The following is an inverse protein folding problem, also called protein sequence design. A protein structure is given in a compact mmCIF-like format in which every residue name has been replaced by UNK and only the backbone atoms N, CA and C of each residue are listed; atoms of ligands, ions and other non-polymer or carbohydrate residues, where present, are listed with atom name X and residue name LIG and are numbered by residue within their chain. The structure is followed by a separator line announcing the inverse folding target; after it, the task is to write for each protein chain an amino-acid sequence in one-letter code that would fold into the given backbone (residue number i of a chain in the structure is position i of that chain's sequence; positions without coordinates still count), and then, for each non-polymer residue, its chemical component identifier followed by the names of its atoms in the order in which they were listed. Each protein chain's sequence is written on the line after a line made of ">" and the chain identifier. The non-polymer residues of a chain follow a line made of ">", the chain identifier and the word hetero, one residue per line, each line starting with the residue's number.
data_IF_960303851633
#
_entry.id   IF_960303851633
#
_cell.length_a   1.000
_cell.length_b   1.000
_cell.length_c   1.000
_cell.angle_alpha   90.00
_cell.angle_beta   90.00
_cell.angle_gamma   90.00
#
_symmetry.space_group_name_H-M   'P 1'
#
loop_
_entity.id
_entity.type
_entity.pdbx_description
1 polymer ?
#
# COMPACT_ATOMS: atom_id res chain seq x y z
N UNK A 1 -8.24 11.81 0.69
CA UNK A 1 -8.37 12.22 -0.91
C UNK A 1 -10.13 12.52 -1.18
N UNK A 2 -10.84 11.03 -0.80
CA UNK A 2 -12.11 10.95 -1.22
C UNK A 2 -12.92 12.18 -0.86
N UNK A 3 -12.43 12.61 0.14
CA UNK A 3 -13.01 14.33 0.28
C UNK A 3 -12.65 15.20 -0.30
N UNK A 4 -11.86 15.14 -1.27
CA UNK A 4 -11.03 16.10 -1.95
C UNK A 4 -11.79 16.18 -3.61
N UNK A 5 -11.84 14.91 -3.60
CA UNK A 5 -12.51 14.09 -4.86
C UNK A 5 -13.94 14.25 -4.86
N UNK A 6 -14.70 14.16 -3.66
CA UNK A 6 -16.28 14.55 -3.56
C UNK A 6 -16.74 16.17 -3.55
N UNK A 7 -15.56 16.83 -2.74
CA UNK A 7 -15.82 18.26 -2.85
C UNK A 7 -15.57 19.21 -4.38
N UNK A 8 -14.36 18.28 -4.90
CA UNK A 8 -14.50 18.79 -6.27
C UNK A 8 -15.57 18.28 -7.51
N UNK A 9 -16.19 17.33 -7.27
CA UNK A 9 -16.85 16.58 -8.13
C UNK A 9 -18.53 17.64 -7.42
N UNK A 10 -18.76 17.78 -7.00
CA UNK A 10 -19.67 18.66 -6.15
C UNK A 10 -19.31 19.94 -6.88
N UNK A 11 -18.47 20.67 -6.38
CA UNK A 11 -18.00 21.55 -6.66
C UNK A 11 -18.51 21.66 -8.69
N UNK A 12 -17.75 21.09 -9.46
CA UNK A 12 -17.85 21.07 -10.78
C UNK A 12 -18.77 20.58 -11.71
N UNK A 13 -19.86 19.90 -10.45
CA UNK A 13 -21.08 19.64 -11.45
C UNK A 13 -22.12 20.91 -10.89
N UNK A 14 -21.85 21.74 -9.92
CA UNK A 14 -22.59 23.11 -9.50
C UNK A 14 -22.25 24.37 -10.35
N UNK A 15 -21.03 24.19 -10.87
CA UNK A 15 -20.43 25.59 -11.35
C UNK A 15 -20.64 25.09 -12.91
N UNK A 16 -20.67 23.79 -13.14
CA UNK A 16 -20.52 23.72 -15.17
C UNK A 16 -22.47 23.25 -15.47
N UNK A 17 -23.34 23.33 -14.32
CA UNK A 17 -24.73 23.23 -14.62
C UNK A 17 -25.07 21.91 -15.12
N UNK A 18 -24.06 20.77 -14.65
CA UNK A 18 -24.50 19.55 -15.48
C UNK A 18 -25.53 19.05 -14.30
N UNK A 19 -26.08 19.41 -13.28
CA UNK A 19 -27.36 19.00 -12.66
C UNK A 19 -28.41 18.82 -13.72
N UNK A 20 -29.53 17.60 -13.93
CA UNK A 20 -30.58 17.69 -14.62
C UNK A 20 -31.53 18.68 -13.99
N UNK A 21 -32.22 19.38 -15.19
CA UNK A 21 -33.11 20.23 -15.05
C UNK A 21 -34.31 20.05 -14.07
N UNK A 22 -33.92 20.83 -13.11
CA UNK A 22 -35.07 21.09 -11.90
C UNK A 22 -34.68 20.43 -10.80
N UNK A 23 -33.07 19.59 -10.57
CA UNK A 23 -32.89 18.73 -9.44
C UNK A 23 -32.09 19.84 -8.41
N UNK A 24 -31.80 20.78 -8.69
CA UNK A 24 -30.87 22.01 -8.17
C UNK A 24 -29.73 21.20 -7.78
N UNK A 25 -29.14 22.20 -6.53
CA UNK A 25 -27.48 21.90 -5.91
C UNK A 25 -27.65 20.76 -5.38
N UNK A 26 -28.60 20.07 -4.64
CA UNK A 26 -29.34 19.09 -3.46
C UNK A 26 -28.47 18.19 -4.08
N UNK A 27 -28.33 17.36 -5.48
CA UNK A 27 -28.08 16.05 -6.21
C UNK A 27 -26.45 16.56 -6.23
N UNK A 28 -26.06 16.80 -6.52
CA UNK A 28 -24.82 17.39 -6.50
C UNK A 28 -23.70 17.87 -5.05
N UNK A 29 -24.50 17.93 -4.15
CA UNK A 29 -24.39 18.09 -2.64
C UNK A 29 -23.78 16.69 -2.12
N UNK A 30 -25.14 16.20 -2.51
CA UNK A 30 -25.56 14.30 -2.00
C UNK A 30 -24.42 13.74 -2.49
N UNK A 31 -23.61 13.72 -4.05
CA UNK A 31 -22.90 12.92 -4.50
C UNK A 31 -21.54 13.66 -3.97
N UNK A 32 -21.28 14.33 -3.77
CA UNK A 32 -20.07 14.62 -3.14
C UNK A 32 -19.72 14.32 -1.68
N UNK A 33 -20.91 14.48 -0.70
CA UNK A 33 -21.47 13.87 -0.14
C UNK A 33 -20.58 12.36 0.32
N UNK A 34 -21.63 11.51 -0.50
CA UNK A 34 -21.15 9.96 -0.81
C UNK A 34 -19.98 9.51 -1.09
N UNK A 35 -19.60 10.31 -1.47
CA UNK A 35 -18.39 9.49 -2.09
C UNK A 35 -17.03 10.28 -1.26
N UNK A 36 -16.83 11.42 -0.38
CA UNK A 36 -16.66 11.24 0.94
C UNK A 36 -16.94 10.36 1.94
N UNK A 37 -17.91 10.79 2.31
CA UNK A 37 -18.63 9.36 3.70
C UNK A 37 -18.06 7.95 3.22
N UNK A 38 -18.06 7.23 1.95
CA UNK A 38 -17.20 6.08 1.64
C UNK A 38 -16.13 6.04 1.84
N UNK A 39 -15.33 7.11 1.63
CA UNK A 39 -13.72 7.10 1.74
C UNK A 39 -13.75 7.29 3.35
N UNK A 40 -14.55 8.25 4.32
CA UNK A 40 -14.30 8.03 5.34
C UNK A 40 -14.12 6.65 6.22
N UNK A 41 -14.97 5.54 5.70
CA UNK A 41 -15.49 4.57 6.28
C UNK A 41 -14.33 3.93 5.71
N UNK A 42 -13.47 3.73 4.78
CA UNK A 42 -12.49 3.31 4.45
C UNK A 42 -10.82 3.66 4.76
N UNK A 43 -11.34 4.92 5.17
CA UNK A 43 -10.10 5.47 6.39
C UNK A 43 -10.05 4.37 7.56
N UNK A 44 -11.17 4.37 8.28
CA UNK A 44 -11.69 4.04 9.25
C UNK A 44 -11.25 2.44 9.43
N UNK A 45 -11.46 1.54 8.10
CA UNK A 45 -11.24 0.11 8.31
C UNK A 45 -9.89 0.26 7.92
N UNK A 46 -8.94 1.12 7.60
CA UNK A 46 -7.61 1.10 7.34
C UNK A 46 -6.99 1.66 8.44
N UNK A 47 -7.73 2.52 9.91
CA UNK A 47 -7.23 2.85 10.75
C UNK A 47 -7.16 1.24 11.65
N UNK A 48 -8.17 0.80 11.60
CA UNK A 48 -8.52 -0.52 12.62
C UNK A 48 -7.12 -1.64 11.84
N UNK A 49 -7.27 -1.92 10.50
CA UNK A 49 -6.64 -2.73 9.66
C UNK A 49 -4.50 -2.60 10.28
N UNK A 50 -4.36 -1.37 10.58
CA UNK A 50 -3.14 -0.61 11.31
C UNK A 50 -2.98 -1.03 12.64
N UNK A 51 -3.85 -0.98 13.31
CA UNK A 51 -4.07 -1.81 14.53
C UNK A 51 -3.75 -3.34 14.46
N UNK A 52 -4.07 -4.10 13.64
CA UNK A 52 -4.02 -5.12 13.88
C UNK A 52 -2.68 -5.67 12.65
N UNK A 53 -2.48 -5.26 11.98
CA UNK A 53 -0.89 -5.61 11.23
C UNK A 53 0.25 -5.16 12.45
N UNK A 54 1.12 -6.12 12.06
CA UNK A 54 2.69 -5.63 12.38
C UNK A 54 3.37 -4.65 11.38
N UNK A 55 3.21 -4.98 10.28
CA UNK A 55 3.79 -4.30 9.41
C UNK A 55 2.84 -3.46 7.73
N UNK A 56 3.19 -2.31 7.28
CA UNK A 56 2.49 -1.58 6.43
C UNK A 56 2.17 -2.61 5.40
N UNK A 57 2.54 -3.34 4.64
CA UNK A 57 2.40 -4.39 3.88
C UNK A 57 0.68 -5.13 4.25
N UNK A 58 1.03 -6.11 5.49
CA UNK A 58 0.13 -6.36 6.35
C UNK A 58 -1.62 -5.35 6.16
N UNK A 59 -1.05 -4.77 6.94
CA UNK A 59 -2.28 -3.20 7.30
C UNK A 59 -2.85 -3.15 5.99
N UNK A 60 -2.23 -3.09 4.73
CA UNK A 60 -2.88 -2.49 3.70
C UNK A 60 -3.42 -4.09 2.74
N UNK A 61 -2.91 -5.32 2.91
CA UNK A 61 -3.79 -6.15 2.67
C UNK A 61 -4.90 -6.54 3.29
N UNK A 62 -4.77 -6.61 4.84
CA UNK A 62 -6.26 -6.14 5.43
C UNK A 62 -7.30 -5.49 4.80
N UNK A 63 -7.16 -4.13 5.05
CA UNK A 63 -8.17 -3.44 4.44
C UNK A 63 -8.02 -3.47 2.80
N UNK A 64 -7.48 -4.12 2.34
CA UNK A 64 -7.75 -4.16 0.40
C UNK A 64 -8.54 -5.27 0.35
N UNK A 65 -8.86 -6.68 1.72
CA UNK A 65 -9.28 -7.30 1.55
C UNK A 65 -11.19 -7.10 2.09
N UNK A 66 -11.12 -6.54 3.32
CA UNK A 66 -12.34 -6.22 3.88
C UNK A 66 -12.95 -5.10 2.46
N UNK A 67 -12.23 -4.01 2.15
CA UNK A 67 -12.89 -3.34 0.69
C UNK A 67 -13.10 -4.08 -0.54
N UNK A 68 -12.51 -5.16 -0.70
CA UNK A 68 -12.83 -6.32 -1.63
C UNK A 68 -14.46 -6.91 -1.31
N UNK A 69 -14.22 -7.70 -0.21
CA UNK A 69 -15.90 -7.93 0.53
C UNK A 69 -16.73 -7.03 0.48
N UNK A 70 -16.34 -6.14 0.81
CA UNK A 70 -18.07 -5.10 0.54
C UNK A 70 -17.91 -4.80 -0.92
N UNK A 71 -16.93 -4.57 -1.68
CA UNK A 71 -17.26 -4.54 -2.91
C UNK A 71 -18.28 -6.05 -3.83
N UNK A 72 -17.64 -7.26 -3.18
CA UNK A 72 -18.39 -7.84 -3.80
C UNK A 72 -19.85 -8.34 -3.36
N UNK A 73 -20.28 -8.02 -2.36
CA UNK A 73 -20.94 -8.01 -1.45
C UNK A 73 -22.40 -6.57 -1.74
N UNK A 74 -21.57 -5.58 -2.80
CA UNK A 74 -22.44 -4.23 -2.93
C UNK A 74 -22.69 -5.09 -4.69
N UNK A 75 -21.69 -5.41 -5.44
CA UNK A 75 -22.05 -6.25 -6.80
C UNK A 75 -23.13 -7.46 -6.77
N UNK A 76 -23.12 -8.35 -5.85
CA UNK A 76 -23.94 -9.30 -5.53
C UNK A 76 -25.45 -8.84 -5.11
N UNK A 77 -25.58 -8.06 -4.64
CA UNK A 77 -26.44 -7.00 -3.57
C UNK A 77 -27.46 -6.13 -4.87
N UNK A 78 -26.83 -5.78 -5.60
CA UNK A 78 -27.04 -5.26 -7.18
C UNK A 78 -27.88 -5.96 -8.34
N UNK A 79 -27.40 -7.47 -8.14
CA UNK A 79 -27.97 -8.38 -8.98
C UNK A 79 -29.17 -9.43 -8.38
N UNK A 80 -29.90 -8.65 -7.17
CA UNK A 80 -31.40 -9.40 -6.74
C UNK A 80 -31.66 -8.03 -5.88
N UNK A 81 -32.61 -8.42 -4.77
CA UNK A 81 -33.90 -7.25 -4.40
C UNK A 81 -33.12 -6.27 -3.39
N UNK A 82 -31.69 -6.11 -3.61
CA UNK A 82 -31.24 -4.95 -3.35
C UNK A 82 -30.84 -4.77 -1.40
N UNK A 83 -31.22 -6.21 -0.87
CA UNK A 83 -31.21 -6.66 0.39
C UNK A 83 -29.41 -6.66 0.91
N UNK A 84 -29.22 -7.56 -0.20
CA UNK A 84 -27.54 -7.54 0.20
C UNK A 84 -26.48 -6.30 -0.44
N UNK A 85 -27.35 -4.96 -0.57
CA UNK A 85 -26.40 -4.01 -0.81
C UNK A 85 -26.54 -3.34 0.27
N UNK A 86 -27.22 -3.38 1.54
CA UNK A 86 -27.42 -2.52 2.75
C UNK A 86 -26.39 -3.13 3.53
N UNK A 87 -26.00 -4.35 3.21
CA UNK A 87 -24.59 -5.11 3.85
C UNK A 87 -23.40 -3.96 3.87
N UNK A 88 -23.35 -3.55 2.64
CA UNK A 88 -22.12 -2.93 2.34
C UNK A 88 -21.94 -1.21 2.36
N UNK A 89 -20.86 -0.87 3.49
CA UNK A 89 -21.04 0.35 3.24
C UNK A 89 -20.92 1.84 1.97
N UNK A 90 -20.04 0.69 0.58
CA UNK A 90 -20.11 1.34 -0.45
C UNK A 90 -21.40 0.98 -0.94
N UNK A 91 -22.49 0.51 -1.13
CA UNK A 91 -23.93 -0.26 -1.31
C UNK A 91 -24.69 1.44 -0.68
N UNK A 92 -24.36 1.78 0.18
CA UNK A 92 -25.52 2.99 1.02
C UNK A 92 -25.06 4.24 0.68
N UNK A 93 -23.69 4.29 0.43
CA UNK A 93 -22.99 5.60 -0.83
C UNK A 93 -23.91 5.79 -1.79
N UNK A 94 -24.55 4.68 -2.91
CA UNK A 94 -25.10 4.54 -3.91
C UNK A 94 -26.74 4.60 -3.78
N UNK A 95 -27.09 4.09 -2.66
CA UNK A 95 -28.42 4.45 -1.77
C UNK A 95 -28.83 6.16 -1.88
N UNK A 96 -27.50 6.87 -1.53
CA UNK A 96 -28.06 8.35 -1.54
C UNK A 96 -29.03 8.82 -2.73
N UNK A 97 -28.67 8.36 -3.84
CA UNK A 97 -29.22 8.21 -4.98
C UNK A 97 -29.36 10.00 -5.30
N UNK A 98 -27.94 10.11 -6.12
CA UNK A 98 -28.00 11.42 -6.23
C UNK A 98 -28.30 11.91 -7.41
N UNK A 99 -29.54 12.98 -7.65
CA UNK A 99 -30.55 13.44 -8.29
C UNK A 99 -31.62 12.57 -8.48
N UNK A 100 -32.05 11.62 -7.60
CA UNK A 100 -32.98 11.10 -7.49
C UNK A 100 -33.88 11.20 -6.25
N UNK A 101 -34.02 10.70 -5.39
CA UNK A 101 -34.55 10.70 -4.34
C UNK A 101 -33.93 11.65 -3.41
N UNK A 102 -32.28 11.83 -3.68
CA UNK A 102 -31.34 12.48 -2.61
C UNK A 102 -31.38 12.00 -1.17
N UNK A 103 -30.94 11.09 -0.77
CA UNK A 103 -31.59 10.20 0.89
C UNK A 103 -30.45 10.67 1.31
N UNK A 104 -30.30 12.13 2.49
CA UNK A 104 -29.62 12.35 3.26
C UNK A 104 -29.25 11.28 4.51
N UNK A 105 -30.49 11.05 5.18
CA UNK A 105 -30.18 10.19 6.40
C UNK A 105 -29.39 9.01 5.76
N UNK A 106 -28.96 8.48 4.91
CA UNK A 106 -27.98 7.33 4.60
C UNK A 106 -26.75 7.78 4.95
N UNK A 107 -26.35 9.46 4.97
CA UNK A 107 -25.28 9.65 5.35
C UNK A 107 -24.73 9.73 7.24
N UNK A 108 -25.93 9.36 7.75
CA UNK A 108 -25.74 8.84 8.80
C UNK A 108 -25.06 7.45 9.21
N UNK A 109 -25.60 6.49 8.55
CA UNK A 109 -25.07 5.34 9.23
C UNK A 109 -23.75 5.38 8.49
N UNK A 110 -23.53 6.03 7.62
CA UNK A 110 -21.79 6.08 6.86
C UNK A 110 -20.84 6.60 7.73
N UNK A 111 -21.59 8.10 8.47
CA UNK A 111 -20.77 8.68 9.55
C UNK A 111 -21.15 7.70 10.68
N UNK A 112 -21.55 6.96 11.10
CA UNK A 112 -21.96 6.47 12.41
C UNK A 112 -20.97 4.87 12.54
N UNK A 113 -21.23 4.25 11.43
CA UNK A 113 -19.76 3.02 11.25
C UNK A 113 -18.26 3.70 10.83
N UNK A 114 -18.21 4.73 10.53
CA UNK A 114 -16.79 5.70 10.33
C UNK A 114 -16.14 5.77 12.02
N UNK A 115 -17.00 6.56 13.11
CA UNK A 115 -16.77 6.77 13.80
C UNK A 115 -16.51 5.72 14.98
N UNK A 116 -17.73 4.72 14.75
CA UNK A 116 -17.29 3.82 15.50
C UNK A 116 -16.14 2.61 15.35
N UNK A 117 -15.73 2.68 14.20
CA UNK A 117 -14.01 1.88 13.25
C UNK A 117 -13.05 2.73 13.98
N UNK A 118 -13.05 4.13 13.48
CA UNK A 118 -12.11 5.14 14.96
C UNK A 118 -12.21 4.72 16.28
N UNK A 119 -13.14 4.56 17.12
CA UNK A 119 -12.81 4.23 18.38
C UNK A 119 -13.08 3.32 18.01
N UNK A 120 -13.17 2.01 17.59
CA UNK A 120 -12.52 0.29 18.04
C UNK A 120 -10.75 0.89 17.57
N UNK A 121 -10.20 1.33 16.10
CA UNK A 121 -8.93 1.65 15.97
C UNK A 121 -8.22 2.67 17.56
N UNK A 122 -8.71 3.54 18.21
CA UNK A 122 -8.37 4.21 19.28
C UNK A 122 -8.37 3.23 20.67
N UNK A 123 -9.38 2.33 20.37
CA UNK A 123 -9.56 1.31 21.89
C UNK A 123 -8.29 0.81 21.43
N UNK A 124 -8.43 -0.23 20.61
CA UNK A 124 -7.29 -1.01 20.30
C UNK A 124 -5.87 -0.30 20.88
N UNK A 125 -5.56 0.75 20.20
CA UNK A 125 -3.99 1.94 20.23
C UNK A 125 -3.87 2.46 21.34
N UNK A 126 -5.41 2.53 22.75
CA UNK A 126 -4.60 2.44 24.10
C UNK A 126 -4.22 1.28 24.57
N UNK A 127 -4.78 0.02 24.48
CA UNK A 127 -4.28 -1.18 24.40
C UNK A 127 -3.17 -1.93 24.25
N UNK A 128 -2.57 -1.12 22.97
CA UNK A 128 -1.14 -1.63 22.42
C UNK A 128 -0.17 -1.19 23.35
N UNK A 129 0.91 -2.17 23.83
CA UNK A 129 2.20 -1.37 23.87
C UNK A 129 2.90 -1.17 22.85
N UNK A 130 3.80 -0.41 22.50
CA UNK A 130 4.08 0.22 21.18
C UNK A 130 5.65 -0.63 20.64
N UNK A 131 4.97 -1.54 19.44
CA UNK A 131 5.71 -1.87 18.79
C UNK A 131 5.25 -3.33 18.69
N UNK A 132 4.02 -4.31 19.18
CA UNK A 132 3.65 -5.55 18.82
C UNK A 132 2.28 -5.55 18.42
N UNK A 133 2.27 -6.02 16.99
CA UNK A 133 0.86 -6.05 16.73
C UNK A 133 0.19 -6.98 17.12
N UNK A 134 -1.24 -7.12 16.93
CA UNK A 134 -2.06 -8.37 17.47
C UNK A 134 -2.02 -9.84 17.18
N UNK A 135 -1.00 -9.62 15.74
CA UNK A 135 -0.63 -10.73 15.33
C UNK A 135 1.40 -10.79 15.28
N UNK A 136 1.68 -11.85 16.37
CA UNK A 136 2.77 -11.06 16.80
C UNK A 136 3.78 -11.98 15.07
N UNK A 137 4.45 -11.63 14.96
CA UNK A 137 5.60 -12.29 13.84
C UNK A 137 6.44 -13.41 14.39
N UNK A 138 5.54 -14.62 14.04
CA UNK A 138 5.71 -16.43 13.83
C UNK A 138 7.78 -15.72 12.93
N UNK A 139 8.82 -16.11 13.60
CA UNK A 139 10.08 -16.08 13.14
C UNK A 139 9.96 -17.47 12.09
N UNK A 140 10.06 -16.66 10.73
CA UNK A 140 10.13 -17.76 9.57
C UNK A 140 11.08 -18.75 10.04
N UNK A 141 11.15 -19.90 9.48
CA UNK A 141 11.58 -21.07 9.55
C UNK A 141 13.02 -21.29 8.74
N UNK A 142 14.06 -21.51 9.55
CA UNK A 142 15.73 -21.33 9.81
C UNK A 142 15.90 -22.26 8.38
N UNK A 143 14.79 -22.86 7.78
CA UNK A 143 15.13 -24.04 6.73
C UNK A 143 14.28 -23.97 5.44
N UNK A 144 14.18 -22.59 4.47
CA UNK A 144 13.00 -22.79 3.31
C UNK A 144 14.29 -23.96 2.25
N UNK A 145 13.53 -24.87 2.02
CA UNK A 145 14.36 -25.77 0.87
C UNK A 145 14.18 -24.81 -0.74
N UNK A 146 15.76 -25.34 -1.39
CA UNK A 146 16.19 -24.16 -2.34
C UNK A 146 14.53 -24.21 -3.16
N UNK A 147 13.66 -24.71 -3.67
CA UNK A 147 12.50 -24.58 -4.53
C UNK A 147 12.13 -22.98 -3.89
N UNK A 148 12.17 -22.36 -2.84
CA UNK A 148 11.50 -20.89 -3.01
C UNK A 148 13.12 -20.24 -2.61
N UNK A 149 14.03 -20.09 -3.16
CA UNK A 149 15.28 -19.58 -3.81
C UNK A 149 14.89 -19.19 -4.92
N UNK A 150 14.12 -18.29 -4.80
CA UNK A 150 14.18 -16.97 -6.30
C UNK A 150 15.62 -16.70 -6.30
N UNK A 151 16.07 -16.70 -7.20
CA UNK A 151 17.32 -15.81 -7.85
C UNK A 151 17.66 -14.24 -6.84
N UNK A 152 16.86 -14.13 -5.66
CA UNK A 152 17.06 -13.48 -5.53
C UNK A 152 17.76 -13.36 -3.86
N UNK A 153 18.06 -14.71 -3.57
CA UNK A 153 18.45 -15.32 -2.45
C UNK A 153 19.80 -15.96 -2.12
N UNK A 154 20.68 -15.93 -3.13
CA UNK A 154 21.89 -16.31 -2.84
C UNK A 154 22.77 -15.42 -2.32
N UNK A 155 23.11 -15.44 -0.86
CA UNK A 155 24.48 -15.01 -0.41
C UNK A 155 25.79 -15.45 -1.18
N UNK A 156 26.55 -14.84 -2.20
CA UNK A 156 27.58 -14.91 -2.55
C UNK A 156 28.46 -14.39 -1.64
N UNK A 157 28.95 -15.32 -0.63
CA UNK A 157 29.91 -14.96 0.32
C UNK A 157 30.27 -16.38 0.96
N UNK A 158 31.30 -16.37 1.65
CA UNK A 158 31.64 -17.67 2.38
C UNK A 158 30.82 -17.32 3.68
N UNK A 159 30.43 -18.32 4.30
CA UNK A 159 29.52 -18.46 5.44
C UNK A 159 30.75 -17.64 6.72
N UNK A 160 29.96 -16.25 7.43
CA UNK A 160 30.27 -15.69 8.17
C UNK A 160 30.18 -16.41 9.42
N UNK A 161 30.78 -17.09 9.88
CA UNK A 161 31.41 -17.93 11.38
C UNK A 161 30.60 -17.01 12.54
N UNK A 162 29.63 -16.33 13.02
CA UNK A 162 28.86 -15.95 14.31
C UNK A 162 29.65 -16.16 15.35
N UNK A 163 30.82 -15.80 16.17
CA UNK A 163 31.65 -15.93 17.33
C UNK A 163 30.25 -16.10 18.22
N UNK A 164 30.05 -17.36 18.86
CA UNK A 164 29.25 -17.40 19.87
C UNK A 164 29.73 -16.50 21.12
N UNK A 165 29.14 -15.54 21.86
CA UNK A 165 29.70 -15.02 23.16
C UNK A 165 29.71 -16.09 23.99
N UNK A 166 30.86 -16.44 24.98
CA UNK A 166 30.99 -17.90 26.11
C UNK A 166 31.94 -18.46 25.81
N UNK A 167 32.90 -18.09 25.16
CA UNK A 167 33.96 -18.92 24.94
C UNK A 167 35.55 -18.49 25.16
N UNK A 168 35.06 -17.43 26.57
CA UNK A 168 36.20 -16.83 27.73
C UNK A 168 36.85 -17.58 28.06
N UNK A 169 37.16 -18.96 28.03
CA UNK A 169 38.04 -19.55 29.20
C UNK A 169 39.52 -18.77 29.21
N UNK A 170 39.79 -18.02 30.21
CA UNK A 170 40.96 -17.44 30.64
C UNK A 170 42.28 -18.78 30.79
N UNK A 171 42.97 -18.58 29.87
CA UNK A 171 44.74 -19.06 29.80
C UNK A 171 44.93 -19.19 30.41
N UNK A 172 44.87 -20.59 31.79
CA UNK A 172 45.68 -20.59 32.66
C UNK A 172 47.23 -20.41 32.84
N UNK A 173 47.53 -18.99 32.90
CA UNK A 173 49.33 -18.94 32.79
C UNK A 173 49.56 -20.16 33.91
N UNK A 174 50.57 -21.44 33.26
CA UNK A 174 51.28 -22.04 34.61
C UNK A 174 52.16 -20.73 34.82
N UNK A 175 52.47 -20.36 36.40
CA UNK A 175 54.04 -19.83 36.72
C UNK A 175 54.34 -20.81 37.60
N UNK A 176 55.40 -21.70 37.37
CA UNK A 176 56.10 -22.33 38.35
C UNK A 176 56.28 -21.72 39.22
N UNK A 177 56.04 -22.43 40.54
CA UNK A 177 56.08 -22.07 42.07
C UNK A 177 57.78 -22.24 41.95
N UNK A 178 58.68 -21.38 41.94
CA UNK A 178 59.87 -22.11 42.43
C UNK A 178 60.34 -20.94 44.17
N UNK A 179 60.49 -21.67 45.06
CA UNK A 179 60.64 -21.49 46.79
C UNK A 179 61.82 -20.32 47.03
N UNK A 180 61.84 -19.23 47.64
CA UNK A 180 62.78 -18.42 47.82
C UNK A 180 62.34 -17.49 48.74
N UNK A 181 62.61 -17.94 50.08
CA UNK A 181 62.37 -17.34 51.31
C UNK A 181 63.67 -16.19 51.52
N UNK A 182 62.74 -14.51 51.94
CA UNK A 182 63.70 -13.89 52.79
C UNK A 182 62.82 -12.72 52.85
N UNK A 183 62.47 -12.66 54.32
CA UNK A 183 63.15 -11.54 55.79
C UNK A 183 62.65 -9.52 54.71
N UNK A 184 61.68 -9.55 55.71
CA UNK A 184 61.84 -8.15 56.00
C UNK A 184 62.57 -7.01 56.10
N UNK A 185 61.85 -6.02 55.61
CA UNK A 185 62.38 -4.37 56.63
C UNK A 185 61.27 -3.57 55.98
N UNK A 186 60.70 -3.13 57.09
CA UNK A 186 60.31 -1.47 57.64
C UNK A 186 61.03 -0.50 57.06
N UNK A 187 60.45 0.38 56.57
CA UNK A 187 60.19 1.81 56.75
C UNK A 187 59.22 2.62 56.84
N UNK A 188 58.76 3.26 57.82
CA UNK A 188 58.21 4.57 57.94
C UNK A 188 58.37 5.79 57.25
N UNK A 189 57.01 6.61 56.52
CA UNK A 189 57.54 7.44 56.20
C UNK A 189 56.01 8.63 56.26
N UNK A 190 56.39 9.79 56.59
CA UNK A 190 55.36 10.34 57.34
C UNK A 190 53.84 11.12 56.53
N UNK A 191 53.06 11.70 56.92
CA UNK A 191 51.98 12.28 56.52
C UNK A 191 51.65 13.63 55.65
N UNK A 192 51.27 13.62 54.81
CA UNK A 192 50.91 14.85 54.30
C UNK A 192 49.27 15.48 54.42
N UNK A 193 49.15 16.54 54.36
CA UNK A 193 47.75 17.28 55.11
C UNK A 193 47.07 17.14 53.53
N UNK A 194 45.68 17.61 53.83
CA UNK A 194 45.04 17.40 52.28
C UNK A 194 45.27 18.76 51.33
N UNK A 195 45.24 18.38 50.21
CA UNK A 195 44.80 19.18 48.65
C UNK A 195 43.54 18.98 48.27
N UNK A 196 43.02 20.78 48.53
CA UNK A 196 41.85 20.13 47.77
C UNK A 196 41.23 20.14 46.37
N UNK A 197 40.38 19.17 46.51
CA UNK A 197 39.67 18.68 45.47
C UNK A 197 39.01 19.58 44.44
N UNK A 198 39.53 20.04 43.48
CA UNK A 198 38.66 20.97 42.16
C UNK A 198 38.33 20.27 41.01
N UNK A 199 37.06 19.41 41.51
CA UNK A 199 36.93 18.48 40.30
C UNK A 199 36.22 19.40 38.67
N UNK A 200 37.21 19.40 37.86
CA UNK A 200 36.96 19.69 36.58
C UNK A 200 35.23 19.14 36.33
N UNK A 201 34.26 19.81 35.99
CA UNK A 201 33.10 19.53 35.34
C UNK A 201 32.99 18.92 34.61
N UNK A 202 32.67 17.08 34.54
CA UNK A 202 32.20 16.33 33.24
C UNK A 202 31.65 16.98 32.48
N UNK A 203 31.48 17.58 31.10
CA UNK A 203 31.39 17.56 29.67
C UNK A 203 30.77 16.50 29.91
N UNK A 204 29.20 16.05 29.98
CA UNK A 204 27.96 15.07 29.57
C UNK A 204 28.03 15.16 27.86
N UNK A 205 29.24 14.18 27.83
CA UNK A 205 29.33 14.11 26.22
C UNK A 205 28.28 12.94 26.43
N UNK A 206 26.77 14.03 25.67
CA UNK A 206 25.50 12.99 25.00
C UNK A 206 25.48 12.58 24.08
N UNK A 207 25.72 10.74 24.96
CA UNK A 207 25.84 9.74 23.98
C UNK A 207 25.06 9.32 22.99
N UNK A 208 25.20 9.32 21.49
CA UNK A 208 24.31 9.43 20.60
C UNK A 208 23.65 8.28 20.86
N UNK A 209 21.97 8.65 20.89
CA UNK A 209 20.88 7.88 21.37
C UNK A 209 21.22 6.24 19.98
N UNK A 210 21.66 4.87 20.97
CA UNK A 210 21.92 3.85 20.53
C UNK A 210 20.79 3.48 19.43
N UNK A 211 20.19 3.38 18.23
CA UNK A 211 19.44 3.04 17.60
C UNK A 211 19.61 1.52 18.02
N UNK A 212 17.99 1.05 18.05
CA UNK A 212 18.06 -0.04 18.74
C UNK A 212 18.55 -1.06 17.93
N UNK A 213 18.45 -2.64 17.91
CA UNK A 213 18.80 -4.03 17.38
C UNK A 213 17.54 -4.03 16.03
N UNK A 214 16.51 -3.77 15.77
CA UNK A 214 15.89 -3.66 15.04
C UNK A 214 16.13 -2.63 13.87
N UNK A 215 16.55 -0.96 14.05
CA UNK A 215 16.60 -0.14 13.11
C UNK A 215 18.29 -0.25 12.26
N UNK A 216 19.39 -1.11 12.94
CA UNK A 216 20.40 -1.57 12.63
C UNK A 216 20.14 -2.98 11.47
N UNK A 217 19.10 -3.38 11.71
CA UNK A 217 18.69 -4.94 10.95
C UNK A 217 18.19 -4.10 9.60
N UNK A 218 17.45 -3.13 9.86
CA UNK A 218 16.88 -2.51 8.23
C UNK A 218 17.80 -1.78 7.25
N UNK A 219 18.89 -1.29 8.46
CA UNK A 219 19.75 0.10 7.41
C UNK A 219 20.86 -1.13 7.08
N UNK A 220 21.55 -2.69 7.89
CA UNK A 220 22.01 -3.16 6.68
C UNK A 220 21.41 -4.15 5.88
N UNK A 221 20.33 -4.50 6.13
CA UNK A 221 19.73 -5.17 5.18
C UNK A 221 20.00 -4.42 3.73
N UNK A 222 19.48 -3.24 3.70
CA UNK A 222 19.45 -1.70 2.48
C UNK A 222 20.49 -1.72 2.46
N UNK A 223 21.91 -2.14 3.09
CA UNK A 223 23.47 -2.00 2.87
C UNK A 223 24.29 -3.04 2.09
N UNK A 224 23.37 -4.16 2.46
CA UNK A 224 23.94 -5.63 2.10
C UNK A 224 23.35 -5.55 0.42
N UNK A 225 21.95 -5.34 0.34
CA UNK A 225 21.28 -5.24 -1.25
C UNK A 225 22.14 -4.43 -2.17
N UNK A 226 22.52 -3.62 -1.70
CA UNK A 226 23.35 -2.27 -2.73
C UNK A 226 24.83 -2.95 -2.73
N UNK A 227 25.50 -3.53 -1.61
CA UNK A 227 26.52 -4.37 -1.48
C UNK A 227 26.56 -5.88 -2.71
N UNK A 228 25.34 -6.10 -3.06
CA UNK A 228 25.09 -7.06 -4.02
C UNK A 228 25.02 -6.64 -4.86
N UNK A 229 25.97 -6.67 -5.99
CA UNK A 229 25.68 -5.78 -7.59
C UNK A 229 24.05 -6.36 -8.51
N UNK A 230 23.11 -6.41 -7.92
CA UNK A 230 21.75 -6.23 -8.61
C UNK A 230 21.35 -4.57 -9.32
N UNK A 231 21.15 -4.89 -10.22
CA UNK A 231 20.98 -3.69 -11.24
C UNK A 231 19.63 -3.21 -10.79
N UNK A 232 19.79 -1.99 -10.34
CA UNK A 232 18.48 -1.31 -9.87
C UNK A 232 17.46 -1.53 -10.63
N UNK A 233 17.42 -1.65 -12.25
CA UNK A 233 16.26 -2.00 -13.06
C UNK A 233 15.59 -3.62 -12.88
N UNK A 234 16.67 -4.45 -12.59
CA UNK A 234 16.40 -6.04 -12.22
C UNK A 234 15.54 -5.88 -10.56
N UNK A 235 15.89 -4.87 -9.73
CA UNK A 235 15.20 -5.21 -8.37
C UNK A 235 13.87 -3.75 -8.55
N UNK A 236 13.54 -3.67 -9.50
CA UNK A 236 12.35 -2.30 -9.42
C UNK A 236 11.59 -3.38 -10.86
N UNK A 237 11.82 -4.21 -11.64
CA UNK A 237 11.27 -4.78 -12.59
C UNK A 237 10.81 -6.27 -11.62
N UNK A 238 11.51 -6.46 -10.71
CA UNK A 238 10.73 -7.83 -9.65
C UNK A 238 10.04 -7.29 -8.98
N UNK A 239 9.53 -5.85 -9.26
CA UNK A 239 8.46 -5.99 -7.58
C UNK A 239 7.61 -5.33 -8.60
N UNK A 240 7.33 -5.29 -10.11
CA UNK A 240 6.26 -4.63 -10.57
C UNK A 240 5.74 -6.11 -11.35
N UNK A 241 5.83 -7.32 -11.06
CA UNK A 241 5.43 -8.24 -11.46
C UNK A 241 4.27 -9.15 -10.62
N UNK A 242 4.45 -7.97 -9.19
CA UNK A 242 3.47 -8.06 -8.17
C UNK A 242 2.32 -7.13 -8.83
N UNK A 243 2.22 -5.90 -8.84
CA UNK A 243 0.74 -5.53 -9.39
C UNK A 243 0.19 -5.66 -10.68
N UNK A 244 1.32 -6.38 -11.50
CA UNK A 244 1.14 -6.95 -13.46
C UNK A 244 0.58 -8.26 -13.37
N UNK A 245 0.78 -9.17 -12.32
CA UNK A 245 -0.21 -10.54 -12.36
C UNK A 245 -1.37 -10.44 -11.56
N UNK A 246 -0.77 -9.81 -10.10
CA UNK A 246 -2.08 -9.54 -9.21
C UNK A 246 -3.43 -8.48 -9.83
N UNK A 247 -3.14 -7.84 -10.92
CA UNK A 247 -4.10 -7.05 -11.47
C UNK A 247 -5.10 -8.03 -12.10
N UNK A 248 -4.42 -8.93 -13.38
CA UNK A 248 -4.91 -9.60 -13.68
C UNK A 248 -5.45 -10.90 -13.04
N UNK A 249 -4.95 -11.55 -12.00
CA UNK A 249 -5.66 -12.12 -11.13
C UNK A 249 -7.24 -12.25 -10.61
N UNK A 250 -6.75 -10.67 -10.11
CA UNK A 250 -7.99 -9.76 -9.61
C UNK A 250 -9.29 -9.40 -10.61
N UNK A 251 -8.60 -9.03 -12.12
CA UNK A 251 -9.96 -9.19 -12.94
C UNK A 251 -10.37 -10.24 -13.27
N UNK A 252 -9.40 -11.54 -13.64
CA UNK A 252 -10.41 -13.04 -13.30
C UNK A 252 -11.18 -13.39 -12.97
N UNK A 253 -10.98 -12.80 -11.20
CA UNK A 253 -11.39 -13.06 -10.54
C UNK A 253 -12.92 -12.18 -9.91
N UNK A 254 -12.46 -11.14 -10.10
CA UNK A 254 -13.85 -10.06 -10.32
C UNK A 254 -14.93 -10.47 -11.27
N UNK A 255 -14.44 -10.85 -12.68
CA UNK A 255 -15.36 -10.93 -14.05
C UNK A 255 -16.03 -12.25 -13.65
N UNK A 256 -15.61 -13.27 -12.95
CA UNK A 256 -16.17 -14.68 -12.57
C UNK A 256 -16.97 -14.51 -11.37
N UNK A 257 -16.74 -13.32 -10.45
CA UNK A 257 -17.74 -13.42 -9.62
C UNK A 257 -18.99 -12.99 -10.22
N UNK A 258 -18.89 -11.78 -10.92
CA UNK A 258 -19.70 -10.93 -11.58
C UNK A 258 -20.39 -11.69 -12.85
N UNK A 259 -19.89 -12.67 -13.56
CA UNK A 259 -20.74 -13.50 -14.15
C UNK A 259 -21.12 -14.94 -13.63
N UNK A 260 -20.63 -15.01 -12.16
CA UNK A 260 -21.46 -16.24 -11.07
C UNK A 260 -22.54 -15.54 -10.94
N UNK A 261 -22.67 -14.30 -10.22
CA UNK A 261 -23.76 -13.28 -9.82
C UNK A 261 -24.91 -13.61 -10.83
N UNK A 262 -24.49 -12.72 -12.15
CA UNK A 262 -25.03 -12.92 -12.66
C UNK A 262 -25.99 -14.14 -13.63
N UNK A 263 -25.36 -14.80 -13.50
CA UNK A 263 -25.43 -16.15 -14.00
C UNK A 263 -27.07 -16.68 -13.09
N UNK A 264 -26.24 -16.44 -11.75
CA UNK A 264 -27.20 -17.02 -10.75
C UNK A 264 -28.67 -16.18 -10.65
N UNK A 265 -28.67 -14.71 -10.79
CA UNK A 265 -29.99 -14.11 -10.84
C UNK A 265 -30.99 -14.53 -12.03
N UNK A 266 -30.22 -14.70 -13.73
CA UNK A 266 -31.41 -15.24 -14.67
C UNK A 266 -30.95 -16.26 -14.97
N UNK A 267 -30.83 -16.92 -13.91
CA UNK A 267 -30.77 -18.55 -14.46
C UNK A 267 -30.00 -19.40 -15.04
N UNK A 268 -29.02 -19.02 -15.62
CA UNK A 268 -27.83 -19.13 -16.32
C UNK A 268 -26.73 -18.82 -16.21
N UNK A 269 -26.04 -20.55 -15.94
CA UNK A 269 -24.73 -20.18 -15.33
C UNK A 269 -23.24 -20.11 -16.97
N UNK A 270 -23.53 -20.34 -17.64
CA UNK A 270 -22.75 -20.49 -18.85
C UNK A 270 -21.97 -18.97 -18.80
N UNK A 271 -22.28 -18.33 -18.22
CA UNK A 271 -21.63 -16.81 -18.44
C UNK A 271 -20.05 -16.00 -17.36
N UNK A 272 -20.05 -17.08 -16.41
CA UNK A 272 -18.81 -17.54 -15.55
C UNK A 272 -17.24 -16.81 -16.59
N UNK A 273 -17.54 -17.53 -16.94
CA UNK A 273 -16.47 -17.86 -18.21
C UNK A 273 -15.73 -16.78 -19.20
N UNK A 274 -17.07 -16.32 -19.60
CA UNK A 274 -17.52 -15.12 -20.83
C UNK A 274 -16.88 -13.76 -20.51
N UNK A 275 -17.25 -13.79 -18.94
CA UNK A 275 -17.29 -12.34 -18.01
C UNK A 275 -15.76 -11.99 -17.79
N UNK A 276 -15.03 -13.38 -16.92
CA UNK A 276 -14.36 -13.37 -16.93
C UNK A 276 -13.36 -12.82 -18.02
N UNK A 277 -13.20 -13.56 -19.11
CA UNK A 277 -11.98 -12.95 -19.93
C UNK A 277 -12.42 -11.51 -20.39
N UNK A 278 -14.12 -11.21 -20.60
CA UNK A 278 -14.77 -9.54 -20.61
C UNK A 278 -13.66 -8.60 -19.71
N UNK A 279 -13.81 -9.18 -18.04
CA UNK A 279 -12.61 -8.26 -17.21
C UNK A 279 -11.39 -8.46 -17.70
N UNK A 280 -11.01 -9.23 -18.07
CA UNK A 280 -8.90 -9.92 -18.26
C UNK A 280 -9.38 -8.89 -19.44
N UNK A 281 -9.71 -8.10 -20.49
CA UNK A 281 -9.87 -7.71 -21.96
C UNK A 281 -9.41 -6.08 -21.29
N UNK A 282 -9.97 -5.63 -20.01
CA UNK A 282 -9.54 -4.38 -19.59
C UNK A 282 -7.90 -4.49 -18.59
N UNK A 283 -7.21 -5.71 -18.72
CA UNK A 283 -5.69 -5.57 -18.14
C UNK A 283 -5.24 -4.49 -18.45
N UNK A 284 -4.99 -4.24 -20.40
CA UNK A 284 -4.01 -3.29 -20.52
C UNK A 284 -4.64 -1.84 -20.23
N UNK A 285 -5.42 -1.73 -19.98
CA UNK A 285 -6.04 -0.31 -19.50
C UNK A 285 -5.23 -0.12 -18.65
N UNK A 286 -5.97 -1.18 -17.45
CA UNK A 286 -4.70 -1.07 -16.25
C UNK A 286 -3.45 -0.79 -16.16
N UNK A 287 -2.68 -1.46 -17.35
CA UNK A 287 -1.13 -1.20 -17.30
C UNK A 287 -0.97 -0.25 -17.31
N UNK A 288 -1.89 0.98 -18.32
CA UNK A 288 -1.16 1.94 -18.89
C UNK A 288 -1.14 2.98 -17.30
N UNK A 289 -2.57 2.64 -16.50
CA UNK A 289 -2.41 3.30 -15.19
C UNK A 289 -1.22 3.20 -14.56
N UNK A 290 -0.94 1.66 -14.01
CA UNK A 290 0.06 1.05 -13.57
C UNK A 290 1.75 1.57 -14.41
N UNK A 291 1.96 2.14 -15.96
CA UNK A 291 2.90 2.67 -16.99
C UNK A 291 2.81 4.34 -16.23
N UNK A 292 1.82 4.87 -16.23
CA UNK A 292 1.17 6.30 -15.91
C UNK A 292 2.32 6.55 -14.88
N UNK A 293 1.96 5.47 -13.31
CA UNK A 293 2.71 5.68 -12.13
C UNK A 293 4.39 5.71 -12.12
N UNK A 294 4.89 4.36 -12.26
CA UNK A 294 5.98 4.62 -12.87
C UNK A 294 6.53 5.45 -13.70
N UNK A 295 6.06 5.95 -14.42
CA UNK A 295 6.88 7.53 -14.99
C UNK A 295 6.91 8.41 -14.05
N UNK A 296 5.66 8.53 -13.32
CA UNK A 296 5.52 9.65 -12.46
C UNK A 296 7.19 9.47 -11.17
N UNK A 297 6.55 8.31 -11.02
CA UNK A 297 7.88 7.85 -9.83
C UNK A 297 9.39 8.34 -10.53
N UNK A 298 9.14 7.92 -11.68
CA UNK A 298 10.48 8.14 -12.54
C UNK A 298 10.51 9.65 -13.12
N UNK A 299 10.44 10.37 -13.16
CA UNK A 299 10.35 11.64 -13.44
C UNK A 299 10.19 12.92 -12.64
N UNK A 300 9.19 12.38 -11.97
CA UNK A 300 8.46 13.64 -10.55
C UNK A 300 8.13 12.96 -9.44
N UNK A 301 9.73 12.49 -8.43
CA UNK A 301 9.37 11.40 -7.42
C UNK A 301 8.35 12.37 -5.98
N UNK A 302 8.22 13.56 -6.37
CA UNK A 302 7.22 14.35 -5.02
C UNK A 302 5.82 14.39 -5.42
N UNK A 303 5.73 13.74 -6.97
CA UNK A 303 4.62 13.91 -7.49
C UNK A 303 4.23 12.39 -7.75
N UNK A 304 5.09 11.19 -7.34
CA UNK A 304 4.69 9.61 -7.18
C UNK A 304 3.55 9.09 -6.62
N UNK A 305 3.51 10.00 -5.26
CA UNK A 305 2.36 9.61 -4.35
C UNK A 305 0.92 10.19 -4.52
N UNK A 306 0.96 11.66 -4.93
CA UNK A 306 -0.23 12.13 -5.48
C UNK A 306 -1.09 12.10 -6.89
N UNK A 307 0.57 12.29 -7.83
CA UNK A 307 -0.13 12.01 -9.61
C UNK A 307 -0.52 10.75 -9.79
N UNK A 308 -0.25 9.34 -9.18
CA UNK A 308 -1.10 8.15 -9.96
C UNK A 308 -2.83 8.51 -9.39
N UNK A 309 -2.65 8.87 -7.87
CA UNK A 309 -3.62 9.34 -7.58
C UNK A 309 -5.13 10.14 -8.06
N UNK A 310 -4.53 11.33 -8.20
CA UNK A 310 -5.35 12.20 -9.19
C UNK A 310 -5.78 12.07 -10.43
N UNK A 311 -5.05 11.12 -11.30
CA UNK A 311 -4.59 10.54 -13.15
C UNK A 311 -6.52 9.86 -12.76
N UNK A 312 -6.05 8.68 -10.96
CA UNK A 312 -7.65 8.12 -11.26
C UNK A 312 -8.96 8.97 -11.21
N UNK A 313 -8.48 10.02 -10.27
CA UNK A 313 -9.35 11.06 -10.32
C UNK A 313 -10.36 11.47 -11.05
N UNK A 314 -9.17 12.16 -11.99
CA UNK A 314 -9.52 12.87 -12.92
C UNK A 314 -10.41 12.26 -14.16
N UNK A 315 -9.76 10.72 -14.10
CA UNK A 315 -10.24 10.13 -15.21
C UNK A 315 -11.50 9.34 -15.16
N UNK A 316 -11.78 9.39 -13.68
CA UNK A 316 -13.28 8.80 -13.19
C UNK A 316 -14.44 9.72 -13.10
N UNK A 317 -13.79 10.92 -13.15
CA UNK A 317 -14.89 12.51 -13.56
C UNK A 317 -14.80 12.41 -15.03
N UNK A 318 -13.97 12.57 -15.41
CA UNK A 318 -13.96 12.58 -17.51
C UNK A 318 -15.26 11.31 -17.74
N UNK A 319 -14.80 10.32 -17.24
CA UNK A 319 -15.52 9.27 -17.93
C UNK A 319 -17.10 9.16 -16.90
N UNK A 320 -17.79 10.27 -15.75
CA UNK A 320 -18.57 10.31 -15.39
C UNK A 320 -19.31 11.30 -16.01
N UNK A 321 -18.59 12.49 -16.43
CA UNK A 321 -19.12 13.69 -16.81
C UNK A 321 -18.63 14.23 -18.67
N UNK A 322 -18.19 13.19 -19.33
CA UNK A 322 -17.48 13.30 -20.48
C UNK A 322 -18.65 13.68 -21.35
N UNK A 323 -19.35 12.72 -21.14
CA UNK A 323 -20.81 13.48 -22.17
C UNK A 323 -21.48 14.44 -21.84
N UNK A 324 -21.76 14.94 -20.50
CA UNK A 324 -22.63 15.93 -20.20
C UNK A 324 -21.68 17.13 -20.22
N UNK A 325 -20.52 17.25 -20.42
CA UNK A 325 -19.36 18.60 -20.79
C UNK A 325 -19.17 18.12 -22.02
N UNK A 326 -20.52 17.55 -23.23
CA UNK A 326 -19.70 17.67 -24.71
C UNK A 326 -18.39 17.72 -24.53
N UNK A 327 -17.33 16.98 -23.98
CA UNK A 327 -15.96 16.68 -24.43
C UNK A 327 -16.12 16.15 -26.04
N UNK A 328 -14.60 16.72 -26.59
CA UNK A 328 -14.46 16.26 -27.58
C UNK A 328 -14.33 14.66 -27.79
N UNK A 329 -15.02 13.96 -29.33
CA UNK A 329 -14.69 12.45 -28.83
C UNK A 329 -13.42 11.90 -28.79
N UNK A 330 -12.58 12.75 -29.39
CA UNK A 330 -10.78 12.08 -29.39
C UNK A 330 -10.41 12.36 -27.59
N UNK A 331 -10.98 12.93 -26.94
CA UNK A 331 -10.93 13.11 -25.42
C UNK A 331 -11.11 11.86 -24.43
N UNK A 332 -12.50 11.33 -24.91
CA UNK A 332 -13.07 10.38 -24.81
C UNK A 332 -12.63 9.13 -25.17
N UNK A 333 -12.28 9.30 -26.39
CA UNK A 333 -11.15 7.61 -26.70
C UNK A 333 -9.85 7.64 -26.77
N UNK A 334 -9.17 8.62 -25.91
CA UNK A 334 -7.91 8.58 -25.71
C UNK A 334 -7.82 8.02 -24.28
N UNK A 335 -9.01 7.71 -23.60
CA UNK A 335 -9.01 7.22 -22.19
C UNK A 335 -8.89 5.95 -22.19
N UNK A 336 -7.71 4.97 -21.31
CA UNK A 336 -7.67 3.82 -21.32
C UNK A 336 -8.52 3.08 -21.46
N UNK A 337 -9.87 3.37 -20.04
CA UNK A 337 -11.12 2.60 -19.72
C UNK A 337 -12.30 2.54 -21.54
N UNK A 338 -12.23 3.91 -21.87
CA UNK A 338 -13.01 3.95 -23.04
C UNK A 338 -12.80 3.22 -24.68
N UNK A 339 -11.52 3.26 -24.50
CA UNK A 339 -10.79 2.80 -25.92
C UNK A 339 -10.82 1.00 -25.62
N UNK A 340 -11.13 0.64 -24.59
CA UNK A 340 -11.61 -0.83 -24.61
C UNK A 340 -13.00 -1.49 -24.85
N UNK A 341 -12.58 -2.46 -25.96
CA UNK A 341 -13.92 -3.42 -26.66
C UNK A 341 -14.94 -3.66 -25.06
N UNK A 342 -15.81 -3.22 -25.62
CA UNK A 342 -17.39 -3.62 -24.61
C UNK A 342 -18.04 -5.14 -24.46
N UNK A 343 -17.12 -5.91 -24.36
CA UNK A 343 -17.70 -6.96 -24.52
C UNK A 343 -18.17 -7.77 -23.59
N UNK A 344 -19.45 -8.37 -23.59
CA UNK A 344 -19.90 -9.22 -24.98
C UNK A 344 -20.76 -8.61 -25.59
N UNK A 345 -20.83 -6.65 -25.39
CA UNK A 345 -22.36 -6.38 -26.47
C UNK A 345 -21.24 -5.78 -27.63
N UNK A 346 -19.65 -5.83 -28.03
CA UNK A 346 -19.60 -5.61 -29.39
C UNK A 346 -18.70 -6.63 -29.75
N UNK A 347 -18.58 -7.12 -31.24
CA UNK A 347 -17.71 -8.06 -31.02
C UNK A 347 -15.95 -7.49 -31.19
N UNK A 348 -15.35 -8.88 -30.93
CA UNK A 348 -13.66 -8.48 -29.91
C UNK A 348 -12.60 -8.09 -30.75
N UNK A 349 -11.91 -6.70 -30.79
CA UNK A 349 -11.07 -6.38 -31.64
C UNK A 349 -9.92 -6.63 -30.85
N UNK A 350 -8.61 -6.95 -31.36
CA UNK A 350 -7.43 -6.90 -30.97
C UNK A 350 -6.57 -5.46 -30.82
N UNK A 351 -7.33 -4.63 -31.55
CA UNK A 351 -6.13 -3.53 -31.92
C UNK A 351 -5.94 -2.61 -30.70
N UNK A 352 -7.41 -2.19 -30.41
CA UNK A 352 -6.96 -1.49 -28.95
C UNK A 352 -6.29 -1.75 -27.53
N UNK A 353 -6.30 -3.02 -27.65
CA UNK A 353 -5.76 -3.97 -26.61
C UNK A 353 -4.25 -3.98 -26.90
N UNK A 354 -3.58 -3.97 -28.16
CA UNK A 354 -2.11 -3.77 -28.74
C UNK A 354 -2.13 -2.37 -28.68
N UNK A 355 -2.77 -1.56 -28.50
CA UNK A 355 -2.12 -0.18 -28.45
C UNK A 355 -1.99 0.09 -27.15
N UNK A 356 -3.14 0.42 -26.52
CA UNK A 356 -2.96 -0.21 -24.83
C UNK A 356 -1.69 -0.55 -24.30
N UNK A 357 -1.36 -2.33 -24.78
CA UNK A 357 0.01 -2.84 -24.28
C UNK A 357 1.09 -2.05 -24.33
N UNK A 358 1.45 -1.21 -25.67
CA UNK A 358 2.62 -0.67 -26.76
C UNK A 358 2.74 0.52 -25.48
N UNK A 359 1.54 1.06 -25.28
CA UNK A 359 1.65 2.36 -24.46
C UNK A 359 2.22 2.33 -23.11
N UNK A 360 1.20 1.09 -22.49
CA UNK A 360 1.87 0.89 -21.08
C UNK A 360 3.44 0.00 -21.04
N UNK A 361 3.81 -0.56 -21.89
CA UNK A 361 5.21 -0.86 -21.79
C UNK A 361 6.07 0.45 -22.04
N UNK A 362 5.84 1.22 -23.00
CA UNK A 362 6.43 2.52 -23.54
C UNK A 362 6.58 3.49 -22.28
N UNK A 363 5.81 3.38 -20.99
CA UNK A 363 5.67 4.19 -19.57
C UNK A 363 6.27 3.71 -18.95
N UNK A 364 5.94 2.20 -18.38
CA UNK A 364 7.17 1.43 -17.83
C UNK A 364 8.50 1.53 -18.69
N UNK A 365 9.17 1.54 -18.97
CA UNK A 365 10.21 1.41 -19.83
C UNK A 365 11.01 3.00 -19.36
N UNK A 366 10.08 4.23 -19.91
CA UNK A 366 10.59 5.68 -19.44
C UNK A 366 10.70 6.07 -18.19
N UNK A 367 9.63 5.16 -17.23
CA UNK A 367 10.27 5.03 -16.05
C UNK A 367 11.17 4.50 -14.82
N UNK A 368 11.33 3.65 -15.96
CA UNK A 368 12.56 2.46 -15.34
C UNK A 368 13.73 3.20 -15.77
N UNK A 369 14.19 3.22 -16.99
CA UNK A 369 15.45 3.97 -17.81
C UNK A 369 15.56 5.47 -16.88
N UNK A 370 14.42 6.19 -16.29
CA UNK A 370 15.05 7.37 -15.62
C UNK A 370 15.09 6.84 -14.21
N UNK A 371 14.50 5.90 -13.84
CA UNK A 371 14.81 5.71 -12.00
C UNK A 371 16.64 4.98 -12.22
N UNK A 372 17.00 4.65 -13.39
CA UNK A 372 18.47 3.99 -13.31
C UNK A 372 19.56 4.71 -13.65
N UNK A 373 18.98 6.08 -14.37
CA UNK A 373 19.77 7.29 -14.56
C UNK A 373 19.44 8.12 -13.51
N UNK A 374 19.33 8.25 -12.25
CA UNK A 374 19.24 9.17 -11.38
C UNK A 374 20.33 8.85 -10.03
N UNK A 375 21.27 9.82 -10.07
CA UNK A 375 21.90 9.90 -8.99
C UNK A 375 21.71 9.95 -7.75
N UNK A 376 21.44 8.77 -6.47
CA UNK A 376 21.11 9.05 -5.11
C UNK A 376 22.49 9.55 -4.53
N UNK A 377 22.27 10.98 -4.04
CA UNK A 377 23.19 11.56 -3.17
C UNK A 377 23.04 11.21 -2.05
N UNK A 378 23.95 10.34 -1.48
CA UNK A 378 23.65 9.63 -0.04
C UNK A 378 23.88 11.54 0.80
N UNK A 379 22.70 11.38 1.21
CA UNK A 379 22.10 12.24 1.95
C UNK A 379 22.72 11.65 3.86
#
# INVERSE_FOLDING_TARGET
>A
MCVACGVGVAAASILLGLDPAGAGITGSLVVGASIAAVGAVALGVAAVANQVATTSRGANTIASVVLGVFYVLRMVGDLGDGRLTWLSPIGWGQEMQPWGANRWWVLGPLLGLTIVLLLVALRVEARRDLGAGLVAERPGRSGAPARYASSLGRPVGPPVRVPRPGDDRPARRRRHADAGTRRRHRHRLPARPPRRAHRPGRHRVRRPVSRGPAQRRGGRMAELQLAGAMSRLRWAAGRLAIPVVGTAVLLVIGGALFGGAYGASIGETGHVGSLALAALAYWPAVMVILGVAVALFGWLPRAAVVGPWAALGAMWVIVIAGDALHLPSWVLDALPFSATPYQPAEPFSWTPLLILTVVAGALVASGLTRYARRDVQLA
#
